data_IF_013747259834
#
_entry.id   IF_013747259834
#
_cell.length_a   1.000
_cell.length_b   1.000
_cell.length_c   1.000
_cell.angle_alpha   90.00
_cell.angle_beta   90.00
_cell.angle_gamma   90.00
#
_symmetry.space_group_name_H-M   'P 1'
#
loop_
_entity.id
_entity.type
_entity.pdbx_description
1 polymer ?
#
# COMPACT_ATOMS: atom_id res chain seq x y z
N UNK A 1 45.81 5.37 53.78
CA UNK A 1 46.04 3.95 52.90
C UNK A 1 44.52 4.09 52.46
N UNK A 2 44.60 4.61 50.87
CA UNK A 2 43.08 4.07 50.53
C UNK A 2 42.88 3.11 49.62
N UNK A 3 41.44 2.21 50.74
CA UNK A 3 40.79 0.94 49.72
C UNK A 3 40.00 1.91 48.66
N UNK A 4 39.99 2.08 47.30
CA UNK A 4 39.17 1.66 46.10
C UNK A 4 38.32 0.70 46.02
N UNK A 5 37.55 0.84 46.39
CA UNK A 5 36.26 0.13 46.14
C UNK A 5 35.94 0.42 44.96
N UNK A 6 36.41 -0.09 43.47
CA UNK A 6 35.80 -0.33 42.33
C UNK A 6 34.69 -1.25 41.81
N UNK A 7 33.68 -0.89 41.56
CA UNK A 7 32.89 -2.17 41.10
C UNK A 7 32.56 -1.96 39.20
N UNK A 8 32.77 -2.94 38.49
CA UNK A 8 32.85 -2.61 37.01
C UNK A 8 31.78 -3.98 36.42
N UNK A 9 31.19 -3.10 35.99
CA UNK A 9 29.72 -3.83 35.65
C UNK A 9 30.11 -4.06 34.19
N UNK A 10 29.22 -5.00 33.34
CA UNK A 10 29.44 -4.58 31.94
C UNK A 10 28.25 -4.63 31.19
N UNK A 11 27.40 -3.87 30.83
CA UNK A 11 26.22 -3.71 29.96
C UNK A 11 26.48 -3.81 28.22
N UNK A 12 25.30 -4.84 28.11
CA UNK A 12 25.70 -5.13 26.90
C UNK A 12 24.32 -4.66 26.12
N UNK A 13 24.28 -3.30 25.63
CA UNK A 13 22.88 -2.66 25.03
C UNK A 13 22.94 -2.89 23.03
N UNK A 14 22.01 -3.43 23.02
CA UNK A 14 21.01 -3.65 21.81
C UNK A 14 20.40 -3.13 21.54
N UNK A 15 19.94 -1.79 20.62
CA UNK A 15 19.26 -1.67 19.99
C UNK A 15 17.91 -2.54 19.52
N UNK A 16 17.15 -3.00 20.59
CA UNK A 16 16.19 -3.57 20.49
C UNK A 16 15.51 -4.61 18.86
N UNK A 17 15.77 -5.12 18.18
CA UNK A 17 15.30 -5.71 16.81
C UNK A 17 13.72 -6.30 17.85
N UNK A 18 12.81 -5.57 17.67
CA UNK A 18 11.36 -6.42 17.77
C UNK A 18 11.63 -7.81 17.19
N UNK A 19 11.39 -8.72 17.74
CA UNK A 19 11.02 -9.88 16.99
C UNK A 19 9.26 -10.25 17.00
N UNK A 20 8.84 -9.69 15.37
CA UNK A 20 7.19 -10.09 15.37
C UNK A 20 7.43 -11.33 15.04
N UNK A 21 6.59 -11.74 16.33
CA UNK A 21 5.88 -12.76 16.13
C UNK A 21 4.53 -12.71 14.98
N UNK A 22 4.42 -13.08 13.94
CA UNK A 22 3.28 -12.10 12.72
C UNK A 22 2.41 -13.54 13.47
N UNK A 23 1.27 -13.16 14.35
CA UNK A 23 0.30 -13.91 14.23
C UNK A 23 -0.71 -13.56 13.16
N UNK A 24 -1.06 -14.65 12.76
CA UNK A 24 -1.91 -14.90 11.73
C UNK A 24 -3.14 -14.89 12.15
N UNK A 25 -4.27 -13.58 12.30
CA UNK A 25 -5.28 -13.20 13.24
C UNK A 25 -6.01 -13.50 11.34
N UNK A 26 -6.96 -14.78 11.02
CA UNK A 26 -7.59 -14.60 10.39
C UNK A 26 -8.76 -14.30 10.96
N UNK A 27 -9.09 -12.60 10.02
CA UNK A 27 -10.44 -12.58 10.28
C UNK A 27 -11.36 -13.00 9.83
N UNK A 28 -12.36 -14.09 9.49
CA UNK A 28 -12.86 -14.39 8.34
C UNK A 28 -14.37 -13.31 8.94
N UNK A 29 -14.39 -12.86 7.78
CA UNK A 29 -15.91 -11.70 7.81
C UNK A 29 -16.57 -13.11 7.52
N UNK A 30 -17.64 -13.31 8.12
CA UNK A 30 -18.53 -14.20 7.71
C UNK A 30 -19.35 -13.51 7.02
N UNK A 31 -19.03 -12.88 5.46
CA UNK A 31 -20.36 -13.03 4.66
C UNK A 31 -21.43 -13.30 4.81
N UNK A 32 -22.93 -12.79 5.16
CA UNK A 32 -23.90 -13.18 5.02
C UNK A 32 -24.42 -13.33 3.90
N UNK A 33 -25.43 -14.80 3.85
CA UNK A 33 -25.48 -15.21 2.51
C UNK A 33 -26.60 -14.39 1.87
N UNK A 34 -25.95 -14.03 0.45
CA UNK A 34 -26.39 -13.17 -0.67
C UNK A 34 -27.41 -14.40 -1.39
N UNK A 35 -28.51 -14.31 -1.30
CA UNK A 35 -29.66 -14.75 -1.94
C UNK A 35 -29.09 -14.16 -3.76
N UNK A 36 -28.98 -15.54 -4.47
CA UNK A 36 -28.58 -15.34 -5.77
C UNK A 36 -29.43 -14.75 -6.09
N UNK A 37 -29.05 -13.83 -7.07
CA UNK A 37 -30.11 -12.92 -8.17
C UNK A 37 -31.00 -14.16 -8.58
N UNK A 38 -32.34 -13.57 -8.52
CA UNK A 38 -33.09 -14.64 -9.27
C UNK A 38 -32.93 -14.63 -11.01
N UNK A 39 -32.08 -15.66 -11.51
CA UNK A 39 -31.82 -15.92 -12.98
C UNK A 39 -32.99 -15.76 -13.23
N UNK A 40 -33.59 -14.77 -14.07
CA UNK A 40 -34.59 -14.80 -15.18
C UNK A 40 -33.92 -15.33 -16.41
N UNK A 41 -35.26 -16.40 -16.98
CA UNK A 41 -35.20 -17.41 -17.12
C UNK A 41 -34.22 -16.73 -18.32
N UNK A 42 -33.62 -17.81 -19.40
CA UNK A 42 -32.85 -17.65 -20.86
C UNK A 42 -33.90 -17.30 -22.23
N UNK A 43 -35.01 -16.86 -21.60
CA UNK A 43 -35.94 -17.00 -22.68
C UNK A 43 -36.10 -15.72 -23.48
N UNK A 44 -35.23 -14.75 -23.50
CA UNK A 44 -34.59 -13.49 -24.46
C UNK A 44 -33.83 -13.80 -25.23
N UNK A 45 -32.98 -14.75 -25.40
CA UNK A 45 -31.64 -14.84 -26.32
C UNK A 45 -31.88 -15.40 -27.74
N UNK A 46 -33.24 -15.80 -28.25
CA UNK A 46 -33.16 -16.58 -28.96
C UNK A 46 -33.42 -15.49 -30.83
N UNK A 47 -34.13 -14.01 -29.79
CA UNK A 47 -34.17 -13.37 -31.17
C UNK A 47 -33.08 -12.80 -31.66
N UNK A 48 -32.32 -12.23 -30.16
CA UNK A 48 -30.61 -12.01 -30.20
C UNK A 48 -29.43 -13.13 -31.17
N UNK A 49 -30.06 -13.96 -31.11
CA UNK A 49 -29.22 -15.36 -31.94
C UNK A 49 -29.98 -15.18 -33.24
N UNK A 50 -30.64 -15.02 -33.53
CA UNK A 50 -30.98 -15.03 -34.78
C UNK A 50 -30.47 -13.21 -35.73
N UNK A 51 -30.57 -12.60 -34.68
CA UNK A 51 -29.95 -11.32 -35.16
C UNK A 51 -28.42 -11.59 -35.47
N UNK A 52 -27.64 -12.19 -34.45
CA UNK A 52 -25.74 -12.61 -34.85
C UNK A 52 -25.94 -13.63 -36.15
N UNK A 53 -26.51 -14.62 -36.31
CA UNK A 53 -26.76 -15.28 -37.67
C UNK A 53 -27.02 -15.03 -38.47
N UNK A 54 -28.20 -13.97 -38.73
CA UNK A 54 -28.33 -13.30 -40.14
C UNK A 54 -27.13 -12.15 -40.08
N UNK A 55 -26.89 -11.01 -39.28
CA UNK A 55 -25.93 -10.19 -39.80
C UNK A 55 -24.75 -9.87 -39.25
N UNK A 56 -24.02 -11.18 -38.80
CA UNK A 56 -22.98 -11.26 -38.73
C UNK A 56 -21.53 -12.72 -38.73
N UNK A 57 -22.50 -13.40 -38.90
CA UNK A 57 -22.07 -15.26 -38.54
C UNK A 57 -20.99 -15.14 -40.50
N UNK A 58 -21.91 -14.52 -41.43
CA UNK A 58 -21.76 -14.56 -42.53
C UNK A 58 -20.26 -14.21 -43.08
N UNK A 59 -19.52 -13.10 -42.13
CA UNK A 59 -18.36 -12.31 -41.90
C UNK A 59 -17.72 -12.69 -40.90
N UNK A 60 -18.31 -13.44 -39.82
CA UNK A 60 -17.34 -13.13 -38.45
C UNK A 60 -17.32 -14.87 -38.14
N UNK A 61 -16.76 -15.91 -39.00
CA UNK A 61 -16.62 -17.15 -38.39
C UNK A 61 -15.35 -17.61 -38.30
N UNK A 62 -14.77 -18.58 -37.91
CA UNK A 62 -13.81 -19.14 -37.94
C UNK A 62 -13.24 -19.44 -39.05
N UNK A 63 -13.44 -19.35 -40.11
CA UNK A 63 -13.31 -19.85 -41.60
C UNK A 63 -12.45 -18.48 -42.38
N UNK A 64 -13.22 -17.38 -41.97
CA UNK A 64 -12.71 -16.12 -42.34
C UNK A 64 -11.22 -15.24 -41.70
N UNK A 65 -11.77 -15.59 -40.22
CA UNK A 65 -10.64 -15.43 -38.96
C UNK A 65 -9.46 -16.19 -39.50
N UNK A 66 -9.59 -17.62 -39.94
CA UNK A 66 -8.52 -18.18 -40.55
C UNK A 66 -7.29 -18.17 -41.30
N UNK A 67 -7.74 -17.14 -42.25
CA UNK A 67 -7.84 -16.47 -43.42
C UNK A 67 -7.40 -14.82 -43.44
N UNK A 68 -7.39 -14.85 -41.69
CA UNK A 68 -7.00 -13.29 -41.36
C UNK A 68 -7.78 -12.46 -42.26
N UNK A 69 -9.01 -12.47 -42.91
CA UNK A 69 -9.91 -11.72 -43.20
C UNK A 69 -10.70 -10.76 -42.33
N UNK A 70 -11.05 -11.01 -41.29
CA UNK A 70 -11.74 -10.51 -39.73
C UNK A 70 -10.79 -10.94 -38.75
N UNK A 71 -10.87 -10.02 -38.18
CA UNK A 71 -10.10 -10.38 -36.33
C UNK A 71 -10.52 -11.17 -35.25
N UNK A 72 -11.94 -11.22 -35.62
CA UNK A 72 -13.13 -12.08 -34.41
C UNK A 72 -13.84 -13.11 -35.42
N UNK A 73 -14.13 -13.88 -34.77
CA UNK A 73 -15.32 -14.63 -35.27
C UNK A 73 -16.25 -14.98 -34.24
N UNK A 74 -17.33 -15.27 -34.25
CA UNK A 74 -18.41 -15.37 -33.49
C UNK A 74 -19.34 -16.82 -33.34
N UNK A 75 -18.65 -17.71 -33.63
CA UNK A 75 -18.63 -18.89 -33.91
C UNK A 75 -19.36 -19.98 -32.52
N UNK A 76 -18.26 -19.14 -31.59
CA UNK A 76 -17.74 -20.03 -30.06
C UNK A 76 -18.10 -18.72 -29.11
N UNK A 77 -18.72 -17.42 -29.58
CA UNK A 77 -19.27 -16.79 -28.76
C UNK A 77 -20.96 -16.64 -28.52
N UNK A 78 -21.44 -17.34 -27.57
CA UNK A 78 -22.58 -17.04 -27.43
C UNK A 78 -23.42 -15.73 -26.92
N UNK A 79 -24.31 -15.34 -27.40
CA UNK A 79 -25.29 -14.57 -26.57
C UNK A 79 -26.06 -15.10 -25.97
N UNK A 80 -26.20 -16.30 -25.06
CA UNK A 80 -26.48 -16.83 -23.83
C UNK A 80 -25.58 -16.52 -22.60
N UNK A 81 -24.75 -16.23 -22.76
CA UNK A 81 -23.24 -15.16 -21.89
C UNK A 81 -22.58 -14.44 -22.48
N UNK A 82 -23.17 -13.42 -22.40
CA UNK A 82 -22.19 -12.34 -22.78
C UNK A 82 -21.23 -11.74 -21.90
N UNK A 83 -21.18 -12.37 -20.97
CA UNK A 83 -20.54 -11.99 -19.62
C UNK A 83 -18.85 -12.51 -20.13
N UNK A 84 -19.52 -13.38 -20.41
CA UNK A 84 -17.84 -14.50 -20.99
C UNK A 84 -17.32 -13.92 -22.35
N UNK A 85 -17.88 -13.33 -22.91
CA UNK A 85 -16.95 -12.48 -24.19
C UNK A 85 -16.72 -11.08 -23.82
N UNK A 86 -16.79 -10.50 -23.03
CA UNK A 86 -17.59 -9.17 -22.58
C UNK A 86 -16.45 -8.24 -23.50
N UNK A 87 -15.08 -8.30 -23.50
CA UNK A 87 -14.44 -7.46 -23.88
C UNK A 87 -14.54 -7.48 -25.75
N UNK A 88 -14.75 -8.73 -26.32
CA UNK A 88 -15.29 -8.42 -27.21
C UNK A 88 -16.47 -8.04 -28.14
N UNK A 89 -17.55 -8.17 -26.63
CA UNK A 89 -19.01 -7.62 -27.63
C UNK A 89 -19.04 -6.08 -27.04
N UNK A 90 -17.92 -5.34 -26.04
CA UNK A 90 -17.76 -3.88 -26.14
C UNK A 90 -17.36 -3.12 -27.17
N UNK A 91 -16.42 -4.03 -28.25
CA UNK A 91 -15.61 -3.53 -29.66
C UNK A 91 -16.75 -3.94 -30.26
N UNK A 92 -17.89 -4.59 -29.86
CA UNK A 92 -19.17 -4.87 -31.28
C UNK A 92 -19.86 -3.92 -31.01
N UNK A 93 -20.48 -3.34 -29.20
CA UNK A 93 -20.73 -2.53 -29.65
C UNK A 93 -20.55 -1.10 -29.46
N UNK A 94 -19.29 -0.74 -29.54
CA UNK A 94 -18.88 0.52 -30.48
C UNK A 94 -19.25 0.65 -31.70
N UNK A 95 -18.59 -0.54 -32.74
CA UNK A 95 -18.73 -0.66 -34.20
C UNK A 95 -20.28 -0.48 -34.34
N UNK A 96 -21.01 -0.73 -33.56
CA UNK A 96 -22.77 -0.62 -34.04
C UNK A 96 -23.03 0.68 -33.95
N UNK A 97 -22.30 1.24 -32.49
CA UNK A 97 -23.27 2.57 -32.39
C UNK A 97 -22.38 3.62 -33.30
N UNK A 98 -21.25 3.19 -34.11
CA UNK A 98 -20.20 4.30 -35.37
C UNK A 98 -21.22 3.48 -36.80
N UNK A 99 -22.15 2.62 -36.25
CA UNK A 99 -22.77 2.13 -37.94
C UNK A 99 -21.99 1.15 -38.69
N UNK A 100 -20.90 1.16 -38.24
CA UNK A 100 -19.82 0.67 -38.82
C UNK A 100 -20.41 -0.82 -39.67
N UNK A 101 -21.00 -1.62 -38.61
CA UNK A 101 -21.47 -2.86 -39.23
C UNK A 101 -23.07 -2.86 -39.58
N UNK A 102 -23.42 -4.27 -39.80
CA UNK A 102 -23.12 -4.51 -41.27
C UNK A 102 -22.55 -3.20 -42.52
N UNK A 103 -21.54 -3.88 -42.58
CA UNK A 103 -20.25 -2.62 -44.23
C UNK A 103 -21.59 -2.82 -45.23
N UNK A 104 -21.46 -1.73 -45.56
CA UNK A 104 -21.80 -0.93 -47.43
C UNK A 104 -22.22 -1.96 -47.81
N UNK A 105 -23.36 -2.09 -48.60
CA UNK A 105 -23.21 -3.59 -49.41
C UNK A 105 -24.15 -4.53 -48.63
N UNK A 106 -24.19 -4.70 -47.34
CA UNK A 106 -24.43 -5.66 -46.65
C UNK A 106 -26.13 -5.52 -46.38
N UNK A 107 -27.06 -7.15 -46.12
CA UNK A 107 -28.15 -6.69 -45.69
C UNK A 107 -27.84 -5.82 -44.03
N UNK A 108 -28.57 -5.06 -43.82
CA UNK A 108 -28.98 -4.34 -42.32
C UNK A 108 -30.45 -4.23 -42.27
N UNK A 109 -30.29 -4.59 -40.83
CA UNK A 109 -31.63 -4.49 -40.39
C UNK A 109 -32.13 -3.39 -40.14
N UNK A 110 -33.59 -2.96 -39.80
CA UNK A 110 -34.05 -2.06 -39.46
C UNK A 110 -33.46 -1.15 -38.42
N UNK A 111 -33.90 0.17 -38.06
CA UNK A 111 -33.42 1.23 -37.25
C UNK A 111 -34.00 0.77 -35.91
N UNK A 112 -35.01 0.14 -35.57
CA UNK A 112 -35.43 -0.37 -34.31
C UNK A 112 -35.46 -1.79 -33.80
N UNK A 113 -34.95 -2.77 -34.68
CA UNK A 113 -34.34 -4.17 -34.39
C UNK A 113 -32.77 -3.80 -33.89
N UNK A 114 -32.09 -2.73 -34.67
CA UNK A 114 -30.61 -2.46 -34.33
C UNK A 114 -30.39 -1.71 -32.91
N UNK A 115 -31.30 -0.93 -33.14
CA UNK A 115 -30.73 -0.09 -31.98
C UNK A 115 -31.71 -0.93 -30.56
N UNK A 116 -32.80 -1.65 -31.01
CA UNK A 116 -32.83 -2.54 -29.55
C UNK A 116 -31.82 -3.70 -29.37
N UNK A 117 -31.10 -4.35 -30.83
CA UNK A 117 -29.96 -5.05 -30.36
C UNK A 117 -28.96 -4.77 -29.58
N UNK A 118 -28.77 -3.33 -29.77
CA UNK A 118 -27.31 -2.50 -29.22
C UNK A 118 -27.92 -2.39 -27.83
N UNK A 119 -29.20 -1.97 -27.60
CA UNK A 119 -29.19 -1.97 -26.05
C UNK A 119 -29.46 -2.65 -24.97
N UNK A 120 -29.67 -3.79 -25.87
CA UNK A 120 -29.77 -5.41 -25.12
C UNK A 120 -28.57 -5.62 -24.58
N UNK A 121 -26.96 -5.72 -25.88
CA UNK A 121 -26.14 -6.06 -25.85
C UNK A 121 -25.54 -5.45 -24.53
N UNK A 122 -25.71 -3.96 -24.56
CA UNK A 122 -25.30 -3.45 -23.26
C UNK A 122 -25.63 -3.34 -21.99
N UNK A 123 -27.07 -3.92 -21.97
CA UNK A 123 -27.94 -4.11 -20.75
C UNK A 123 -27.26 -5.72 -19.86
N UNK A 124 -26.66 -6.68 -20.90
CA UNK A 124 -26.15 -7.29 -20.34
C UNK A 124 -25.17 -7.64 -20.37
N UNK A 125 -24.20 -6.60 -20.48
CA UNK A 125 -22.42 -6.06 -20.17
C UNK A 125 -22.25 -5.73 -19.02
N UNK A 126 -23.67 -4.66 -18.62
CA UNK A 126 -23.79 -3.86 -17.54
C UNK A 126 -24.20 -4.84 -16.26
N UNK A 127 -25.37 -5.85 -16.50
CA UNK A 127 -25.39 -6.71 -15.67
C UNK A 127 -24.30 -7.83 -15.34
N UNK A 128 -23.29 -7.96 -16.09
CA UNK A 128 -22.17 -8.95 -16.13
C UNK A 128 -21.39 -8.49 -15.37
N UNK A 129 -20.87 -6.88 -15.69
CA UNK A 129 -20.26 -6.14 -14.77
C UNK A 129 -20.45 -6.06 -13.38
N UNK A 130 -21.84 -5.61 -13.38
CA UNK A 130 -22.62 -5.10 -11.98
C UNK A 130 -21.78 -6.65 -10.83
N UNK A 131 -22.49 -7.67 -11.61
CA UNK A 131 -22.10 -9.55 -10.98
C UNK A 131 -20.77 -9.85 -10.28
N UNK A 132 -19.85 -9.25 -11.00
CA UNK A 132 -18.43 -9.31 -11.11
C UNK A 132 -17.86 -7.82 -11.43
N UNK A 133 -17.78 -6.99 -10.25
CA UNK A 133 -17.23 -5.77 -10.42
C UNK A 133 -15.99 -6.07 -10.13
N UNK A 134 -15.11 -5.28 -11.94
CA UNK A 134 -13.60 -5.26 -11.70
C UNK A 134 -13.19 -4.16 -11.59
N UNK A 135 -12.67 -3.30 -10.37
CA UNK A 135 -11.95 -2.19 -10.56
C UNK A 135 -10.82 -1.71 -11.31
N UNK A 136 -10.20 -2.79 -12.07
CA UNK A 136 -9.28 -2.87 -12.94
C UNK A 136 -7.94 -2.66 -11.97
N UNK A 137 -6.45 -2.09 -12.19
CA UNK A 137 -5.58 -2.12 -11.63
C UNK A 137 -5.61 -1.04 -10.84
N UNK A 138 -4.78 -1.27 -9.76
CA UNK A 138 -4.48 -0.26 -8.98
C UNK A 138 -3.54 0.96 -9.40
N UNK A 139 -4.02 2.04 -9.62
CA UNK A 139 -3.31 3.21 -9.62
C UNK A 139 -1.73 2.89 -9.05
N UNK A 140 -0.30 3.37 -9.65
CA UNK A 140 0.92 3.12 -8.79
C UNK A 140 0.85 4.92 -7.79
N UNK A 141 0.83 4.87 -6.66
CA UNK A 141 0.90 6.01 -5.57
C UNK A 141 2.14 6.05 -5.64
N UNK A 142 2.47 6.84 -4.54
CA UNK A 142 3.55 7.46 -3.69
C UNK A 142 2.93 7.19 -2.15
N UNK A 143 3.84 6.50 -1.42
CA UNK A 143 3.62 6.48 -0.29
C UNK A 143 3.06 7.33 0.86
N UNK A 144 2.32 7.30 1.75
CA UNK A 144 1.34 8.22 2.51
C UNK A 144 2.75 8.82 3.44
N UNK A 145 2.58 9.50 4.10
CA UNK A 145 3.64 10.34 5.38
C UNK A 145 4.03 9.42 6.23
N UNK A 146 2.44 8.64 6.66
CA UNK A 146 2.46 7.38 7.53
C UNK A 146 2.55 6.04 6.92
N UNK A 147 2.14 6.34 5.77
CA UNK A 147 3.27 4.89 5.20
C UNK A 147 4.52 4.90 5.55
N UNK A 148 5.06 5.80 5.00
CA UNK A 148 6.64 6.46 4.78
C UNK A 148 7.68 5.91 6.69
N UNK A 149 6.30 6.56 7.06
CA UNK A 149 7.11 6.31 8.67
C UNK A 149 7.52 5.17 9.00
N UNK A 150 6.21 4.40 9.21
CA UNK A 150 6.13 3.02 8.98
C UNK A 150 7.09 2.02 8.24
N UNK A 151 7.38 2.00 7.18
CA UNK A 151 8.24 1.41 6.21
C UNK A 151 9.86 1.88 6.47
N UNK A 152 9.71 3.02 6.98
CA UNK A 152 11.20 3.47 7.64
C UNK A 152 11.54 2.66 8.92
N UNK A 153 10.49 2.36 9.80
CA UNK A 153 10.05 1.48 11.23
C UNK A 153 10.61 0.34 10.84
N UNK A 154 9.76 -0.47 10.18
CA UNK A 154 10.17 -2.35 9.70
C UNK A 154 10.74 -2.57 8.95
N UNK A 155 11.88 -1.34 8.41
CA UNK A 155 12.83 -1.57 7.49
C UNK A 155 14.18 -1.29 8.20
N UNK A 156 14.32 -0.56 8.70
CA UNK A 156 15.13 0.19 9.49
C UNK A 156 15.23 0.06 11.13
N UNK A 157 14.25 -0.70 11.87
CA UNK A 157 13.87 -0.05 13.13
C UNK A 157 14.08 1.16 13.46
N UNK A 158 14.31 2.12 12.54
CA UNK A 158 14.22 3.67 13.06
C UNK A 158 13.08 4.19 13.55
N UNK A 159 12.77 5.01 14.31
CA UNK A 159 11.61 5.63 15.01
C UNK A 159 11.85 7.02 14.52
N UNK A 160 11.27 7.66 13.18
CA UNK A 160 11.50 8.82 12.64
C UNK A 160 9.91 9.51 13.12
N UNK A 161 10.36 11.05 12.82
CA UNK A 161 8.85 11.73 13.09
C UNK A 161 8.92 12.71 11.64
N UNK A 162 7.57 13.47 11.77
CA UNK A 162 7.04 14.20 11.13
C UNK A 162 8.40 15.57 10.59
N UNK A 163 8.85 16.38 11.28
CA UNK A 163 9.64 16.74 11.63
C UNK A 163 11.18 16.63 10.89
N UNK A 164 11.37 15.30 11.20
CA UNK A 164 12.41 14.37 10.52
C UNK A 164 12.07 14.38 8.50
N UNK A 165 11.18 14.52 8.41
CA UNK A 165 10.25 14.33 7.04
C UNK A 165 10.53 15.75 6.55
N UNK A 166 9.79 16.76 7.45
CA UNK A 166 9.22 18.06 6.30
C UNK A 166 8.61 17.77 5.30
N UNK A 167 7.43 16.47 5.60
CA UNK A 167 6.92 16.33 3.96
C UNK A 167 5.51 17.32 3.72
N UNK A 168 5.10 17.95 2.75
CA UNK A 168 4.08 18.48 2.76
C UNK A 168 2.84 17.83 2.81
N UNK A 169 1.80 17.88 4.21
CA UNK A 169 0.49 17.29 3.88
C UNK A 169 0.41 16.48 3.27
N UNK A 170 -0.66 15.39 3.02
CA UNK A 170 -0.86 14.33 1.94
C UNK A 170 -2.03 15.16 1.59
N UNK A 171 -1.91 14.80 -0.09
CA UNK A 171 -3.37 15.35 -0.71
C UNK A 171 -4.46 14.26 -0.23
N UNK A 172 -5.62 14.78 0.15
CA UNK A 172 -6.62 13.88 0.12
C UNK A 172 -7.72 14.11 -0.92
N UNK A 173 -9.09 13.28 -1.17
CA UNK A 173 -9.68 13.06 -2.05
C UNK A 173 -10.90 14.04 -1.51
N UNK A 174 -12.03 14.00 -2.69
CA UNK A 174 -13.37 14.64 -1.81
C UNK A 174 -14.16 13.92 -0.73
N UNK A 175 -13.99 13.14 -0.54
CA UNK A 175 -14.35 12.04 0.23
C UNK A 175 -13.41 11.68 1.76
N UNK A 176 -12.44 12.86 1.62
CA UNK A 176 -11.31 12.84 2.96
C UNK A 176 -10.56 11.27 2.82
N UNK A 177 -9.96 10.74 1.92
CA UNK A 177 -9.11 9.75 1.94
C UNK A 177 -8.00 9.99 1.14
N UNK A 178 -7.12 10.17 2.21
CA UNK A 178 -5.57 9.98 1.95
C UNK A 178 -4.92 9.23 1.52
N UNK A 179 -5.27 8.37 0.62
CA UNK A 179 -4.93 6.72 0.26
C UNK A 179 -4.90 6.82 -1.03
N UNK A 180 -5.99 7.87 -1.35
CA UNK A 180 -6.16 7.63 -2.86
C UNK A 180 -5.06 7.65 -4.10
N UNK A 181 -4.73 6.85 -5.41
CA UNK A 181 -4.35 6.69 -6.06
C UNK A 181 -4.10 8.02 -6.83
N UNK A 182 -5.26 8.65 -6.98
CA UNK A 182 -5.64 9.67 -8.19
C UNK A 182 -5.10 11.14 -7.81
N UNK A 183 -4.97 11.13 -6.54
CA UNK A 183 -4.75 12.22 -5.67
C UNK A 183 -3.02 12.47 -5.50
N UNK A 184 -2.66 11.58 -5.00
CA UNK A 184 -1.50 11.21 -4.18
C UNK A 184 -0.31 11.34 -5.73
N UNK A 185 0.11 12.86 -5.97
CA UNK A 185 0.91 12.39 -6.96
C UNK A 185 2.14 13.01 -6.04
N UNK A 186 3.52 13.30 -7.16
CA UNK A 186 4.88 13.37 -6.62
C UNK A 186 5.13 14.80 -7.25
N UNK A 187 5.40 15.86 -6.78
CA UNK A 187 5.50 17.27 -6.94
C UNK A 187 7.05 17.30 -6.56
N UNK A 188 7.60 18.49 -7.59
CA UNK A 188 9.11 18.17 -7.32
C UNK A 188 9.69 18.50 -5.87
N UNK A 189 8.86 19.63 -5.47
CA UNK A 189 8.92 19.71 -3.66
C UNK A 189 9.51 18.73 -3.46
N UNK A 190 8.05 17.68 -2.96
CA UNK A 190 8.43 16.47 -2.48
C UNK A 190 9.01 15.60 -2.42
N UNK A 191 9.68 15.69 -3.90
CA UNK A 191 10.72 14.75 -4.28
C UNK A 191 12.08 15.05 -3.32
N UNK A 192 12.31 16.87 -3.83
CA UNK A 192 13.36 17.15 -2.92
C UNK A 192 13.28 16.63 -1.50
N UNK A 193 11.99 16.86 -0.71
CA UNK A 193 11.70 16.55 0.73
C UNK A 193 12.16 15.07 1.00
N UNK A 194 11.82 14.51 -0.02
CA UNK A 194 12.14 12.73 -0.29
C UNK A 194 13.94 12.38 -0.17
N UNK A 195 14.25 12.74 -0.84
CA UNK A 195 15.85 12.64 -0.77
C UNK A 195 16.28 14.04 0.65
N UNK A 196 15.80 14.56 0.69
CA UNK A 196 16.81 15.16 1.97
C UNK A 196 16.02 14.29 3.66
N UNK A 197 15.40 13.75 3.22
CA UNK A 197 14.72 12.72 4.45
C UNK A 197 15.48 11.34 4.24
N UNK A 198 15.58 10.91 3.15
CA UNK A 198 16.25 9.57 3.03
C UNK A 198 18.04 10.11 3.75
N UNK A 199 18.40 11.17 2.79
CA UNK A 199 19.78 11.69 3.36
C UNK A 199 19.76 11.13 4.90
N UNK A 200 18.98 12.21 5.80
CA UNK A 200 19.08 12.41 7.32
C UNK A 200 18.90 10.52 7.83
N UNK A 201 18.08 10.28 7.41
CA UNK A 201 17.56 8.04 8.10
C UNK A 201 18.77 7.81 7.29
N UNK A 202 19.16 7.48 6.45
CA UNK A 202 20.32 6.89 5.98
C UNK A 202 21.75 7.00 6.70
N UNK A 203 22.18 8.20 7.72
CA UNK A 203 22.87 8.62 8.36
C UNK A 203 22.71 8.29 9.95
N UNK A 204 21.44 8.20 10.56
CA UNK A 204 21.12 7.47 11.36
C UNK A 204 20.82 6.26 11.58
N UNK A 205 20.64 5.84 10.48
CA UNK A 205 20.71 4.10 9.88
C UNK A 205 22.10 3.05 10.29
N UNK A 206 23.16 3.99 9.56
CA UNK A 206 24.40 3.81 9.66
C UNK A 206 25.33 3.82 10.98
N UNK A 207 24.72 5.24 11.62
CA UNK A 207 25.78 5.84 12.44
C UNK A 207 27.11 6.43 12.09
N UNK A 208 27.77 6.71 12.59
CA UNK A 208 28.91 6.85 13.01
C UNK A 208 29.96 5.87 12.67
N UNK A 209 30.86 5.40 11.46
CA UNK A 209 31.60 4.35 12.01
C UNK A 209 32.97 5.05 12.21
N UNK A 210 33.32 6.00 12.49
CA UNK A 210 34.59 6.53 13.05
C UNK A 210 34.15 6.66 14.13
N UNK A 211 33.72 6.30 14.93
CA UNK A 211 32.92 6.28 16.48
C UNK A 211 34.23 4.57 16.94
N UNK A 212 35.45 4.82 17.55
CA UNK A 212 36.38 3.60 18.09
C UNK A 212 36.07 3.36 19.05
N UNK A 213 36.41 1.84 19.75
CA UNK A 213 36.56 1.41 20.63
C UNK A 213 36.44 2.07 22.10
N UNK A 214 37.24 3.65 21.76
CA UNK A 214 37.67 4.64 22.91
C UNK A 214 36.87 5.89 23.09
N UNK A 215 35.80 5.42 22.50
CA UNK A 215 35.23 7.06 22.59
C UNK A 215 35.20 7.47 23.80
N UNK A 216 35.42 8.39 24.29
CA UNK A 216 35.32 9.43 25.50
C UNK A 216 34.44 8.51 26.54
N UNK A 217 34.94 8.56 27.64
CA UNK A 217 34.27 7.84 29.00
C UNK A 217 33.97 9.00 29.10
N UNK A 218 32.39 8.56 29.23
CA UNK A 218 31.47 9.77 30.43
C UNK A 218 31.77 9.74 31.59
N UNK A 219 32.19 10.74 32.44
CA UNK A 219 32.71 10.51 33.55
C UNK A 219 31.71 11.99 34.30
N UNK A 220 31.12 11.15 35.44
CA UNK A 220 29.88 12.43 35.95
C UNK A 220 30.47 11.89 37.78
N UNK A 221 30.49 13.24 37.95
CA UNK A 221 31.05 13.38 39.53
C UNK A 221 30.21 14.43 40.21
N UNK A 222 29.77 13.63 41.21
CA UNK A 222 29.25 14.77 42.52
C UNK A 222 30.11 15.39 42.97
N UNK A 223 29.74 16.78 42.80
CA UNK A 223 30.90 17.72 43.97
C UNK A 223 30.59 17.19 45.38
N UNK A 224 31.78 17.57 45.92
CA UNK A 224 32.03 17.51 47.21
C UNK A 224 30.85 18.04 48.55
N UNK A 225 30.92 19.45 47.83
CA UNK A 225 29.85 20.36 48.79
C UNK A 225 28.14 20.06 48.30
N UNK A 226 28.09 19.71 47.77
CA UNK A 226 26.51 19.06 46.70
C UNK A 226 25.54 18.93 48.32
N UNK A 227 24.60 19.94 48.83
CA UNK A 227 24.05 19.52 49.53
C UNK A 227 22.56 19.14 48.98
N UNK A 228 22.14 17.61 49.62
CA UNK A 228 21.54 16.69 49.07
C UNK A 228 19.98 16.69 50.46
N UNK A 229 19.86 17.53 50.51
CA UNK A 229 18.66 17.49 51.95
C UNK A 229 17.13 17.05 51.69
N UNK A 230 17.05 17.19 50.19
CA UNK A 230 15.77 16.83 49.86
C UNK A 230 16.24 15.48 48.58
N UNK A 231 14.99 15.46 47.51
CA UNK A 231 15.18 14.68 46.41
C UNK A 231 15.74 15.55 45.26
N UNK A 232 16.57 14.75 44.96
CA UNK A 232 17.43 15.01 43.57
C UNK A 232 16.89 15.14 42.19
N UNK A 233 15.78 14.29 42.00
CA UNK A 233 15.30 14.14 40.72
C UNK A 233 13.98 13.46 40.97
N UNK A 234 13.31 13.13 40.21
CA UNK A 234 11.89 11.90 39.80
C UNK A 234 12.60 11.13 40.10
N UNK A 235 13.61 10.41 39.51
CA UNK A 235 14.59 9.24 39.52
C UNK A 235 15.04 9.06 40.57
N UNK A 236 15.52 9.90 41.74
CA UNK A 236 16.00 9.54 42.53
C UNK A 236 14.74 9.35 43.75
N UNK A 237 15.55 8.38 45.16
CA UNK A 237 14.50 8.03 46.30
C UNK A 237 14.82 9.66 46.90
N UNK A 238 14.31 10.26 48.06
CA UNK A 238 13.99 11.07 48.99
C UNK A 238 15.54 10.49 49.72
N UNK A 239 16.95 11.95 49.95
CA UNK A 239 17.30 11.91 50.83
C UNK A 239 18.41 10.90 50.74
N UNK A 240 18.69 10.84 49.41
CA UNK A 240 19.37 10.35 48.21
C UNK A 240 20.83 11.00 48.44
N UNK A 241 22.16 10.73 49.62
CA UNK A 241 23.32 11.48 49.46
C UNK A 241 24.43 10.62 48.69
N UNK A 242 24.91 11.60 48.28
CA UNK A 242 25.70 10.57 47.40
C UNK A 242 25.46 10.01 45.47
N UNK A 243 24.04 10.21 45.98
CA UNK A 243 23.39 9.81 44.55
C UNK A 243 23.63 10.29 43.64
N UNK A 244 23.54 9.78 42.24
CA UNK A 244 23.22 10.74 41.12
C UNK A 244 22.38 9.55 39.82
N UNK A 245 21.18 10.44 39.03
CA UNK A 245 20.62 9.49 38.47
C UNK A 245 20.68 10.28 36.82
N UNK A 246 21.43 9.41 35.78
CA UNK A 246 22.08 9.70 34.61
C UNK A 246 21.23 8.89 33.50
N UNK A 247 20.93 9.76 32.89
CA UNK A 247 19.93 9.58 31.23
C UNK A 247 21.92 9.62 30.10
N UNK A 248 22.25 8.69 30.03
CA UNK A 248 22.77 8.53 28.74
C UNK A 248 22.51 7.97 27.57
N UNK A 249 22.97 8.30 26.46
CA UNK A 249 22.54 7.88 25.31
C UNK A 249 23.90 7.43 24.61
N UNK A 250 23.50 6.10 24.59
CA UNK A 250 24.49 5.08 23.83
C UNK A 250 24.41 5.40 22.23
N UNK A 251 25.67 5.74 21.91
CA UNK A 251 25.99 5.94 20.31
C UNK A 251 26.03 4.62 19.15
N UNK A 252 26.30 3.88 20.08
CA UNK A 252 26.72 2.77 19.39
C UNK A 252 25.88 1.02 19.95
N UNK A 253 25.62 0.25 19.12
CA UNK A 253 25.17 -1.37 20.15
C UNK A 253 26.77 -1.41 20.45
N UNK A 254 27.05 -2.14 21.76
CA UNK A 254 28.32 -2.96 21.97
C UNK A 254 28.23 -3.21 23.51
N UNK A 255 28.95 -3.48 23.84
CA UNK A 255 29.55 -3.75 25.31
C UNK A 255 30.13 -2.33 25.79
N UNK A 256 29.38 -1.86 26.81
CA UNK A 256 29.97 -0.90 27.94
C UNK A 256 30.32 -1.17 29.12
N UNK A 257 31.78 -0.95 29.66
CA UNK A 257 32.25 -0.93 31.20
C UNK A 257 31.72 0.04 31.86
N UNK A 258 30.84 -0.12 32.72
CA UNK A 258 30.25 1.01 33.73
C UNK A 258 31.35 0.74 34.82
N UNK A 259 31.92 2.08 35.23
CA UNK A 259 32.67 2.03 36.93
C UNK A 259 32.40 2.58 37.82
N UNK A 260 31.94 2.62 38.78
CA UNK A 260 31.37 3.42 39.80
C UNK A 260 32.98 3.34 40.93
N UNK A 261 33.15 4.48 41.60
CA UNK A 261 34.13 5.01 42.19
C UNK A 261 33.80 5.44 43.34
N UNK A 262 33.61 4.84 44.64
CA UNK A 262 32.82 5.64 45.39
C UNK A 262 34.07 6.01 46.99
N UNK A 263 33.97 7.26 47.08
CA UNK A 263 35.20 7.96 47.99
C UNK A 263 34.62 8.09 48.98
N UNK A 264 35.46 7.13 50.12
CA UNK A 264 34.98 7.50 52.11
C UNK A 264 35.69 8.60 52.16
#
# INVERSE_FOLDING_TARGET
MREEATMTWRLTVWTAGLLVLIGTGAYAQAAGPQLPPSRAPAESAAPHATFLGRYCLACHNERLLARGTVPVSFEELTVADVGAGAEVWEKVVRKLHARAMPPAGRPRPDEETYDGFVTWLETELDRAAAARPDPGRPAVRRLTSAEYINAIRDLLALEVDEETLLFPADDVDEQGFATNADVLSVSPALFERYLVAANRISRLAVGDPTIGPGFAPATYSTPRLLYQDDRMSEDLPFGSRGGMAIRYHFPLDGQYDVRIRLRR
#
